data_IF_037966695150
#
_entry.id   IF_037966695150
#
_cell.length_a   1.000
_cell.length_b   1.000
_cell.length_c   1.000
_cell.angle_alpha   90.00
_cell.angle_beta   90.00
_cell.angle_gamma   90.00
#
_symmetry.space_group_name_H-M   'P 1'
#
loop_
_entity.id
_entity.type
_entity.pdbx_description
1 polymer ?
#
# COMPACT_ATOMS: atom_id res chain seq x y z
N UNK A 1 -4.15 7.45 14.56
CA UNK A 1 -4.12 8.15 12.97
C UNK A 1 -2.83 7.97 12.57
N UNK A 2 -2.33 7.08 11.38
CA UNK A 2 -0.82 7.78 10.62
C UNK A 2 -0.68 8.65 9.65
N UNK A 3 0.05 9.41 9.09
CA UNK A 3 -0.06 10.13 7.91
C UNK A 3 0.51 9.32 6.89
N UNK A 4 -0.04 9.08 5.76
CA UNK A 4 0.20 8.32 4.82
C UNK A 4 -0.06 9.22 3.25
N UNK A 5 1.59 8.76 2.49
CA UNK A 5 1.47 9.88 1.57
C UNK A 5 2.09 8.95 0.17
N UNK A 6 1.58 9.24 -0.72
CA UNK A 6 2.37 9.27 -2.20
C UNK A 6 3.90 9.82 -2.28
N UNK A 7 4.53 8.88 -2.88
CA UNK A 7 6.10 9.98 -3.03
C UNK A 7 5.69 10.76 -3.94
N UNK A 8 4.64 10.78 -4.94
CA UNK A 8 4.29 11.77 -6.01
C UNK A 8 2.91 12.77 -5.48
N UNK A 9 3.15 12.97 -3.80
CA UNK A 9 2.23 14.44 -3.85
C UNK A 9 2.94 15.08 -3.65
N UNK A 10 1.97 16.45 -3.65
CA UNK A 10 2.22 17.90 -3.03
C UNK A 10 3.62 17.58 -1.36
N UNK A 11 3.15 17.75 -0.62
CA UNK A 11 4.12 17.76 0.41
C UNK A 11 5.35 16.81 0.12
N UNK A 12 5.19 15.72 -0.57
CA UNK A 12 6.22 14.72 -0.59
C UNK A 12 7.25 15.20 -1.82
N UNK A 13 6.88 15.96 -2.74
CA UNK A 13 7.94 17.03 -3.98
C UNK A 13 8.06 18.54 -3.08
N UNK A 14 7.67 18.90 -2.32
CA UNK A 14 7.78 20.17 -1.43
C UNK A 14 9.70 19.76 -0.75
N UNK A 15 10.25 20.64 -0.96
CA UNK A 15 11.33 20.86 -0.11
C UNK A 15 10.87 20.88 1.46
N UNK A 16 11.88 20.20 2.28
CA UNK A 16 10.96 20.64 3.52
C UNK A 16 11.57 21.45 4.13
N UNK A 17 10.27 21.88 4.77
CA UNK A 17 10.20 22.91 5.49
C UNK A 17 9.60 24.28 4.90
N UNK A 18 8.92 24.34 3.85
CA UNK A 18 8.10 24.92 3.13
C UNK A 18 8.69 25.41 1.36
N UNK A 19 7.59 26.59 1.24
CA UNK A 19 7.63 26.88 -0.38
C UNK A 19 9.47 27.06 -0.33
N UNK A 20 10.07 26.69 -1.81
CA UNK A 20 11.32 26.40 -2.20
C UNK A 20 11.98 27.78 -2.31
N UNK A 21 12.57 28.35 -1.77
CA UNK A 21 13.57 29.41 -2.09
C UNK A 21 14.31 29.09 -3.32
N UNK A 22 14.41 30.15 -4.21
CA UNK A 22 15.80 29.50 -5.48
C UNK A 22 16.68 28.59 -4.90
N UNK A 23 17.36 28.47 -4.06
CA UNK A 23 18.59 27.78 -2.97
C UNK A 23 18.41 26.60 -2.42
N UNK A 24 16.94 26.54 -2.69
CA UNK A 24 16.49 25.43 -1.42
C UNK A 24 16.38 24.54 -2.06
N UNK A 25 17.34 23.08 -1.61
CA UNK A 25 16.89 21.72 -1.75
C UNK A 25 15.22 21.17 -2.20
N UNK A 26 15.15 20.66 -3.24
CA UNK A 26 14.08 20.27 -4.07
C UNK A 26 13.31 18.78 -3.54
N UNK A 27 12.16 18.77 -2.92
CA UNK A 27 11.89 17.68 -2.38
C UNK A 27 12.44 16.10 -3.11
N UNK A 28 13.29 15.06 -2.18
CA UNK A 28 13.96 14.22 -2.60
C UNK A 28 12.79 13.05 -3.52
N UNK A 29 11.52 13.14 -3.89
CA UNK A 29 10.55 12.64 -4.98
C UNK A 29 10.98 13.04 -6.04
N UNK A 30 11.19 14.25 -6.37
CA UNK A 30 10.53 14.83 -7.76
C UNK A 30 11.08 14.39 -8.80
N UNK A 31 12.55 14.05 -8.69
CA UNK A 31 13.29 13.15 -10.03
C UNK A 31 12.23 11.81 -10.31
N UNK A 32 11.98 11.26 -9.53
CA UNK A 32 11.80 9.97 -9.52
C UNK A 32 9.81 10.29 -10.26
N UNK A 33 9.57 11.59 -10.69
CA UNK A 33 8.64 11.83 -11.17
C UNK A 33 9.13 12.81 -12.17
N UNK A 34 10.04 13.61 -12.55
CA UNK A 34 10.41 13.94 -13.92
C UNK A 34 9.97 15.50 -13.47
N UNK A 35 9.97 16.05 -12.25
CA UNK A 35 9.81 16.98 -11.95
C UNK A 35 10.72 17.98 -11.40
N UNK A 36 12.27 17.64 -11.56
CA UNK A 36 13.56 18.17 -10.96
C UNK A 36 13.33 19.77 -11.28
N UNK A 37 13.18 20.15 -13.24
CA UNK A 37 13.63 21.41 -13.73
C UNK A 37 12.33 21.99 -13.40
N UNK A 38 11.16 21.68 -12.80
CA UNK A 38 10.07 22.35 -12.59
C UNK A 38 9.89 23.28 -11.32
N UNK A 39 10.69 24.44 -11.55
CA UNK A 39 11.24 25.24 -10.64
C UNK A 39 9.62 26.19 -9.51
N UNK A 40 8.65 26.22 -10.46
CA UNK A 40 8.21 26.91 -9.55
C UNK A 40 6.96 25.76 -8.53
N UNK A 41 6.66 25.92 -7.32
CA UNK A 41 5.74 24.74 -6.93
C UNK A 41 4.29 24.51 -7.36
N UNK A 42 4.31 26.11 -7.75
CA UNK A 42 2.53 25.38 -7.82
C UNK A 42 2.64 25.24 -9.28
N UNK A 43 3.68 24.99 -10.06
CA UNK A 43 3.04 23.84 -11.35
C UNK A 43 3.68 22.89 -11.42
N UNK A 44 3.68 22.06 -10.25
CA UNK A 44 4.02 20.46 -10.07
C UNK A 44 2.60 19.99 -10.41
N UNK A 45 2.85 18.82 -10.98
CA UNK A 45 1.46 17.69 -11.35
C UNK A 45 1.56 16.68 -10.49
N UNK A 46 0.73 16.32 -9.09
CA UNK A 46 1.04 15.59 -8.59
C UNK A 46 0.32 14.51 -8.77
N UNK A 47 1.32 13.28 -8.84
CA UNK A 47 0.37 11.67 -9.69
C UNK A 47 0.50 11.02 -7.94
N UNK A 48 0.76 11.84 -6.87
CA UNK A 48 0.33 10.86 -4.88
C UNK A 48 -0.50 11.95 -4.20
N UNK A 49 -1.72 11.09 -3.86
CA UNK A 49 -2.63 11.66 -2.74
C UNK A 49 -1.62 11.34 -0.91
N UNK A 50 -2.17 12.15 -0.53
CA UNK A 50 -1.90 12.06 0.90
C UNK A 50 -3.52 11.70 1.89
N UNK A 51 -3.16 11.43 2.84
CA UNK A 51 -4.35 10.64 3.80
C UNK A 51 -3.86 9.85 5.08
N UNK A 52 -4.73 9.65 5.79
CA UNK A 52 -3.84 8.77 7.34
C UNK A 52 -4.74 7.76 7.31
N UNK A 53 -4.09 6.87 7.64
CA UNK A 53 -4.74 5.17 7.71
C UNK A 53 -4.35 5.02 9.76
N UNK A 54 -4.95 4.09 9.98
CA UNK A 54 -4.89 3.84 11.38
C UNK A 54 -3.88 3.42 11.42
N UNK A 55 -3.50 3.50 12.63
CA UNK A 55 -2.51 2.84 13.41
C UNK A 55 -2.23 1.59 13.81
N UNK A 56 -1.27 0.99 13.33
CA UNK A 56 -1.50 -0.91 13.46
C UNK A 56 -1.20 -1.23 14.50
N UNK A 57 -0.13 -0.52 15.56
CA UNK A 57 0.35 -0.86 16.91
C UNK A 57 2.17 -1.09 15.93
N UNK A 58 2.59 -2.01 16.78
CA UNK A 58 4.28 -2.23 16.41
C UNK A 58 3.94 -3.15 15.23
N UNK A 59 5.10 -3.36 14.10
CA UNK A 59 5.66 -3.52 13.40
C UNK A 59 5.55 -5.76 13.18
N UNK A 60 5.96 -6.21 14.13
CA UNK A 60 6.61 -7.65 14.45
C UNK A 60 5.22 -8.60 14.06
N UNK A 61 4.23 -8.14 15.19
CA UNK A 61 2.77 -8.63 14.94
C UNK A 61 2.23 -8.55 13.68
N UNK A 62 2.17 -7.72 12.63
CA UNK A 62 2.01 -7.54 11.09
C UNK A 62 2.33 -8.15 10.32
N UNK A 63 4.51 -8.23 10.26
CA UNK A 63 5.37 -9.26 9.84
C UNK A 63 4.57 -10.43 10.03
N UNK A 64 4.39 -11.23 11.30
CA UNK A 64 3.95 -12.23 11.13
C UNK A 64 2.39 -12.87 10.83
N UNK A 65 1.82 -11.90 10.54
CA UNK A 65 0.33 -12.37 10.18
C UNK A 65 0.50 -12.48 8.32
N UNK A 66 1.62 -11.52 7.98
CA UNK A 66 1.83 -11.30 6.55
C UNK A 66 2.68 -12.78 6.37
N UNK A 67 3.95 -13.09 6.94
CA UNK A 67 4.24 -14.19 6.31
C UNK A 67 3.64 -15.70 6.77
N UNK A 68 2.91 -16.12 7.65
CA UNK A 68 2.03 -16.61 8.06
C UNK A 68 0.79 -17.44 6.86
N UNK A 69 0.34 -16.23 6.59
CA UNK A 69 -0.51 -16.27 5.15
C UNK A 69 0.40 -16.70 3.91
N UNK A 70 1.53 -15.90 3.95
CA UNK A 70 2.62 -16.45 2.83
C UNK A 70 2.91 -18.03 2.70
N UNK A 71 2.83 -18.79 4.16
CA UNK A 71 3.56 -19.52 4.45
C UNK A 71 2.25 -20.75 4.25
N UNK A 72 1.01 -20.72 4.19
CA UNK A 72 -0.20 -21.11 4.04
C UNK A 72 -0.45 -21.25 2.60
N UNK A 73 -0.35 -20.42 1.61
CA UNK A 73 0.21 -20.67 0.46
C UNK A 73 0.80 -20.83 -0.18
N UNK A 74 2.23 -21.06 -0.12
CA UNK A 74 2.96 -21.88 -0.56
C UNK A 74 2.49 -23.38 0.16
N UNK A 75 1.90 -23.57 1.40
CA UNK A 75 1.61 -24.94 1.14
C UNK A 75 0.35 -25.42 0.43
N UNK A 76 -0.58 -24.92 0.28
CA UNK A 76 -1.40 -24.89 -0.82
C UNK A 76 -0.73 -25.71 -2.26
N UNK A 77 -0.20 -24.98 -2.52
CA UNK A 77 0.95 -24.92 -3.96
C UNK A 77 2.07 -25.91 -3.56
N UNK A 78 2.31 -26.87 -2.65
CA UNK A 78 3.48 -27.52 -2.57
C UNK A 78 4.65 -26.91 -2.96
N UNK A 79 4.71 -25.95 -2.29
CA UNK A 79 6.14 -25.03 -2.72
C UNK A 79 6.76 -24.94 -1.39
N UNK A 80 8.15 -25.76 -1.29
CA UNK A 80 9.08 -25.51 -0.49
C UNK A 80 10.26 -23.82 -0.02
N UNK A 81 9.80 -23.47 -1.50
CA UNK A 81 10.64 -22.42 -1.25
C UNK A 81 10.02 -21.41 -2.51
N UNK A 82 10.43 -19.69 -2.07
CA UNK A 82 9.96 -19.05 -2.89
C UNK A 82 10.15 -19.09 -4.45
N UNK A 83 11.14 -19.97 -5.20
CA UNK A 83 11.77 -20.00 -6.50
C UNK A 83 10.39 -21.13 -6.84
N UNK A 84 10.33 -22.10 -6.25
CA UNK A 84 9.33 -23.37 -6.52
C UNK A 84 7.94 -22.57 -6.52
N UNK A 85 7.47 -21.39 -5.52
CA UNK A 85 6.01 -20.85 -5.66
C UNK A 85 5.67 -19.86 -6.78
N UNK A 86 7.24 -19.53 -7.11
CA UNK A 86 7.15 -18.66 -8.67
C UNK A 86 6.60 -19.15 -9.56
N UNK A 87 7.33 -20.53 -9.34
CA UNK A 87 7.48 -21.75 -11.04
C UNK A 87 6.37 -22.37 -10.48
N UNK A 88 6.10 -23.39 -9.89
CA UNK A 88 4.88 -24.15 -9.94
C UNK A 88 3.57 -23.64 -9.44
N UNK A 89 3.36 -22.38 -8.83
CA UNK A 89 1.84 -21.95 -8.85
C UNK A 89 0.77 -21.56 -10.08
N UNK A 90 -0.43 -21.78 -10.21
CA UNK A 90 -1.04 -21.13 -11.40
C UNK A 90 -2.52 -20.82 -10.76
N UNK A 91 -2.56 -19.88 -11.48
CA UNK A 91 -3.60 -18.70 -11.06
C UNK A 91 -5.11 -19.31 -12.22
N UNK A 92 -5.82 -18.95 -11.69
CA UNK A 92 -7.22 -18.83 -12.65
C UNK A 92 -8.04 -17.67 -12.25
N UNK A 93 -8.49 -17.04 -13.65
CA UNK A 93 -9.12 -16.03 -13.85
C UNK A 93 -10.49 -16.28 -12.86
N UNK A 94 -11.07 -15.43 -12.18
CA UNK A 94 -12.15 -15.41 -12.02
C UNK A 94 -13.25 -14.16 -11.80
N UNK A 95 -13.99 -14.23 -12.14
CA UNK A 95 -15.00 -12.94 -12.69
C UNK A 95 -15.50 -12.36 -10.73
N UNK A 96 -16.21 -10.87 -11.15
CA UNK A 96 -16.12 -9.93 -9.98
C UNK A 96 -17.42 -10.60 -9.08
N UNK A 97 -17.47 -11.61 -9.41
CA UNK A 97 -19.01 -12.23 -8.57
C UNK A 97 -17.75 -13.31 -7.49
N UNK A 98 -16.61 -13.76 -8.41
CA UNK A 98 -15.63 -14.76 -8.20
C UNK A 98 -15.27 -14.13 -6.87
N UNK A 99 -14.77 -12.72 -6.66
CA UNK A 99 -14.30 -11.89 -5.63
C UNK A 99 -14.98 -11.94 -4.33
N UNK A 100 -16.41 -12.00 -4.73
CA UNK A 100 -17.08 -11.56 -3.65
C UNK A 100 -17.03 -12.85 -2.78
N UNK A 101 -17.86 -14.04 -3.54
CA UNK A 101 -17.41 -14.92 -3.25
C UNK A 101 -15.94 -15.54 -2.22
N UNK A 102 -15.37 -14.98 -2.90
CA UNK A 102 -13.61 -15.39 -2.18
C UNK A 102 -13.87 -14.25 -0.60
N UNK A 103 -14.29 -13.30 -0.17
CA UNK A 103 -14.14 -13.03 0.59
C UNK A 103 -15.68 -12.96 1.69
N UNK A 104 -15.13 -12.87 2.96
CA UNK A 104 -16.52 -13.44 3.87
C UNK A 104 -17.57 -12.62 3.33
N UNK A 105 -18.90 -13.59 3.15
CA UNK A 105 -20.41 -13.07 2.92
C UNK A 105 -21.28 -13.42 3.34
N UNK A 106 -22.18 -13.10 3.18
CA UNK A 106 -24.00 -13.99 3.58
C UNK A 106 -23.63 -14.11 5.47
N UNK A 107 -22.46 -13.83 6.01
CA UNK A 107 -22.25 -13.84 7.65
C UNK A 107 -21.99 -12.54 7.97
N UNK A 108 -22.19 -12.13 9.40
CA UNK A 108 -22.25 -11.08 10.45
C UNK A 108 -21.12 -11.41 10.85
N UNK A 109 -19.97 -10.76 10.41
CA UNK A 109 -18.66 -10.79 11.16
C UNK A 109 -19.03 -9.91 12.63
N UNK A 110 -18.71 -10.85 13.66
CA UNK A 110 -18.51 -9.86 15.09
C UNK A 110 -17.35 -9.94 15.72
N UNK A 111 -16.14 -10.64 15.25
CA UNK A 111 -15.03 -10.10 15.82
C UNK A 111 -13.76 -10.05 14.75
N UNK A 112 -13.49 -9.39 14.44
CA UNK A 112 -12.57 -8.99 13.49
C UNK A 112 -11.22 -9.67 13.64
N UNK A 113 -10.87 -10.50 12.95
CA UNK A 113 -9.21 -11.47 12.69
C UNK A 113 -7.96 -10.75 12.71
N UNK A 114 -6.75 -10.90 13.11
CA UNK A 114 -5.87 -9.66 12.58
C UNK A 114 -5.19 -9.71 11.46
N UNK A 115 -5.33 -10.93 10.45
CA UNK A 115 -4.80 -10.71 9.21
C UNK A 115 -6.14 -10.19 7.83
N UNK A 116 -7.74 -10.01 8.93
CA UNK A 116 -8.53 -9.94 7.55
C UNK A 116 -9.46 -8.56 7.80
N UNK A 117 -9.21 -7.00 7.11
CA UNK A 117 -10.45 -6.15 7.31
C UNK A 117 -11.33 -5.73 6.51
N UNK A 118 -12.42 -5.93 6.20
CA UNK A 118 -13.23 -4.89 5.68
C UNK A 118 -12.85 -3.63 5.19
N UNK A 119 -12.38 -3.13 4.43
CA UNK A 119 -12.46 -1.73 4.12
C UNK A 119 -14.02 -1.03 4.94
N UNK A 120 -13.97 -0.32 5.81
CA UNK A 120 -15.08 0.12 6.46
C UNK A 120 -15.43 1.20 5.73
N UNK A 121 -16.59 1.22 4.79
CA UNK A 121 -17.05 2.75 3.99
C UNK A 121 -16.75 3.67 5.14
N UNK A 122 -16.28 4.72 4.74
CA UNK A 122 -16.27 6.21 5.24
C UNK A 122 -16.96 6.71 4.99
N UNK A 123 -17.97 7.17 6.13
CA UNK A 123 -18.77 8.02 6.65
C UNK A 123 -19.06 8.88 5.96
#
# INVERSE_FOLDING_TARGET
>A
MKTYRGMGSMGAMAARGGAPREDQQTGPSRDRYGQQDVGEFSKLVPEGVEGLVPSQGPLAPLVHQLVGGLRAGMGYVGAATIEDLRTRARFVRISGAGIRESHPHSVRITTEPPNYRLARPSR
#
